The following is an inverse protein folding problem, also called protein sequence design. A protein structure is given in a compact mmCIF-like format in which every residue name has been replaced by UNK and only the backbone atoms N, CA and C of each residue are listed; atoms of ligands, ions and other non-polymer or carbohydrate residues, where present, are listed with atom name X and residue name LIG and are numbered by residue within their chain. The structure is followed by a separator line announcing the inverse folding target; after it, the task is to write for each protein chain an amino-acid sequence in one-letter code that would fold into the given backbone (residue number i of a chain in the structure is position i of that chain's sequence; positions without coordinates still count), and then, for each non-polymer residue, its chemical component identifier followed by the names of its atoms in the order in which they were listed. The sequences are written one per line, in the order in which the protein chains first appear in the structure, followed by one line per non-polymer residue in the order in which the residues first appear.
data_IF_427726533469
#
_entry.id   IF_427726533469
#
_cell.length_a   1.000
_cell.length_b   1.000
_cell.length_c   1.000
_cell.angle_alpha   90.00
_cell.angle_beta   90.00
_cell.angle_gamma   90.00
#
_symmetry.space_group_name_H-M   'P 1'
#
loop_
_entity.id
_entity.type
_entity.pdbx_description
1 polymer ?
#
# COMPACT_ATOMS: atom_id res chain seq x y z
N UNK A 1 -7.73 30.80 8.18
CA UNK A 1 -6.92 30.90 7.50
C UNK A 1 -5.24 30.77 7.58
N UNK A 2 -5.12 29.73 8.48
CA UNK A 2 -3.41 29.58 9.13
C UNK A 2 -2.72 28.93 8.91
N UNK A 3 -2.54 28.25 7.55
CA UNK A 3 -1.31 26.99 7.47
C UNK A 3 -0.33 27.25 6.31
N UNK A 4 -0.45 28.42 5.25
CA UNK A 4 0.54 28.37 4.23
C UNK A 4 1.83 29.42 4.76
N UNK A 5 2.32 29.72 5.50
CA UNK A 5 2.89 30.64 6.57
C UNK A 5 4.58 29.99 6.55
N UNK A 6 4.67 28.68 6.89
CA UNK A 6 5.40 27.74 7.21
C UNK A 6 6.81 27.44 6.54
N UNK A 7 6.05 27.15 5.07
CA UNK A 7 7.20 26.22 3.95
C UNK A 7 8.05 27.62 3.00
N UNK A 8 7.69 28.91 3.82
CA UNK A 8 8.82 29.81 3.17
C UNK A 8 10.47 30.54 3.19
N UNK A 9 10.84 29.36 4.40
CA UNK A 9 12.07 29.27 4.72
C UNK A 9 12.90 28.23 4.70
N UNK A 10 12.68 27.40 3.87
CA UNK A 10 13.40 26.05 4.12
C UNK A 10 14.74 25.82 2.55
N UNK A 11 15.67 25.68 3.18
CA UNK A 11 17.20 25.35 2.56
C UNK A 11 16.80 24.68 1.01
N UNK A 12 17.87 25.13 0.33
CA UNK A 12 17.69 24.14 -0.96
C UNK A 12 17.31 22.30 -1.06
N UNK A 13 17.86 22.02 -0.01
CA UNK A 13 17.81 20.78 0.23
C UNK A 13 15.87 20.35 0.49
N UNK A 14 15.28 21.30 1.16
CA UNK A 14 13.76 21.24 1.73
C UNK A 14 12.96 21.38 0.45
N UNK A 15 13.91 22.54 0.02
CA UNK A 15 12.72 22.05 -1.50
C UNK A 15 13.20 21.31 -2.59
N UNK A 16 14.19 20.48 -2.73
CA UNK A 16 14.49 19.41 -3.49
C UNK A 16 13.23 18.29 -3.18
N UNK A 17 13.10 18.07 -1.75
CA UNK A 17 12.57 17.14 -1.21
C UNK A 17 10.86 17.53 -1.33
N UNK A 18 10.38 18.72 -0.97
CA UNK A 18 9.59 19.19 -1.43
C UNK A 18 8.88 18.95 -3.07
N UNK A 19 9.47 19.33 -3.66
CA UNK A 19 9.33 18.96 -5.03
C UNK A 19 9.01 17.15 -5.27
N UNK A 20 9.98 16.53 -4.82
CA UNK A 20 9.85 15.10 -4.79
C UNK A 20 8.62 14.74 -4.17
N UNK A 21 8.21 14.97 -3.30
CA UNK A 21 6.95 14.75 -2.95
C UNK A 21 5.76 15.30 -3.57
N UNK A 22 5.90 16.58 -4.42
CA UNK A 22 4.74 16.84 -5.44
C UNK A 22 4.85 15.97 -6.34
N UNK A 23 5.65 15.60 -6.82
CA UNK A 23 6.03 14.77 -7.79
C UNK A 23 5.50 13.18 -7.58
N UNK A 24 5.38 12.47 -6.66
CA UNK A 24 4.81 11.47 -6.28
C UNK A 24 3.58 11.23 -5.80
N UNK A 25 3.05 12.99 -5.32
CA UNK A 25 1.72 12.81 -5.36
C UNK A 25 0.65 13.05 -6.42
N UNK A 26 1.23 13.39 -7.37
CA UNK A 26 0.78 13.77 -8.87
C UNK A 26 0.83 12.68 -9.70
N UNK A 27 2.15 11.49 -9.31
CA UNK A 27 2.15 10.50 -10.03
C UNK A 27 1.91 9.28 -9.89
N UNK A 28 0.90 8.97 -8.82
CA UNK A 28 0.60 7.76 -8.59
C UNK A 28 0.10 6.69 -8.98
N UNK A 29 -0.64 7.20 -9.93
CA UNK A 29 -0.76 6.01 -11.32
C UNK A 29 -0.32 5.39 -12.21
N UNK A 30 0.97 6.05 -12.15
CA UNK A 30 2.37 5.66 -12.66
C UNK A 30 3.40 5.03 -12.67
N UNK A 31 4.38 4.91 -13.29
CA UNK A 31 5.15 3.98 -13.07
C UNK A 31 6.64 5.15 -12.80
N UNK A 32 6.98 4.98 -10.99
CA UNK A 32 7.78 6.08 -10.69
C UNK A 32 9.56 5.19 -10.42
N UNK A 33 10.29 5.87 -10.67
CA UNK A 33 11.44 5.04 -10.33
C UNK A 33 12.25 6.15 -9.83
N UNK A 34 13.32 5.95 -8.84
CA UNK A 34 13.67 6.68 -8.18
C UNK A 34 14.91 7.74 -8.76
N UNK A 35 15.31 7.70 -10.42
CA UNK A 35 15.80 8.27 -11.15
C UNK A 35 14.67 10.03 -11.39
N UNK A 36 13.35 9.37 -11.96
CA UNK A 36 12.59 10.53 -12.03
C UNK A 36 12.39 11.51 -10.87
N UNK A 37 12.50 10.60 -9.67
CA UNK A 37 12.16 11.65 -8.30
C UNK A 37 13.57 12.28 -8.42
N UNK A 38 14.82 12.02 -8.41
CA UNK A 38 16.08 12.51 -8.31
C UNK A 38 16.34 13.77 -9.43
N UNK A 39 15.45 13.75 -10.65
CA UNK A 39 15.60 14.71 -11.92
C UNK A 39 14.87 15.81 -11.30
N UNK A 40 13.21 15.10 -10.60
CA UNK A 40 12.49 16.15 -9.70
C UNK A 40 12.98 17.04 -9.03
N UNK A 41 13.84 16.41 -8.01
CA UNK A 41 14.77 17.00 -6.88
C UNK A 41 15.82 18.12 -7.85
N UNK A 42 15.85 17.53 -8.68
CA UNK A 42 18.08 17.73 -9.57
C UNK A 42 18.80 17.55 -8.66
N UNK A 43 18.55 16.84 -8.53
CA UNK A 43 20.07 15.84 -7.58
C UNK A 43 20.48 14.53 -8.28
N UNK A 44 21.77 14.06 -7.99
CA UNK A 44 21.62 12.82 -8.18
C UNK A 44 21.15 11.74 -7.16
N UNK A 45 20.67 10.45 -8.00
CA UNK A 45 19.64 9.69 -7.34
C UNK A 45 20.37 8.96 -5.83
N UNK A 46 22.19 9.33 -5.89
CA UNK A 46 22.59 8.66 -4.36
C UNK A 46 22.01 9.44 -3.57
N UNK A 47 22.43 10.90 -3.55
CA UNK A 47 22.42 12.01 -2.77
C UNK A 47 21.04 12.60 -2.56
N UNK A 48 20.17 12.54 -3.60
CA UNK A 48 18.47 12.28 -3.08
C UNK A 48 18.73 11.74 -2.44
N UNK A 49 18.59 9.94 -2.55
CA UNK A 49 17.87 8.80 -1.74
C UNK A 49 18.68 9.46 -0.38
N UNK A 50 20.01 9.73 -0.04
CA UNK A 50 19.73 10.08 1.08
C UNK A 50 19.23 11.05 1.70
N UNK A 51 19.30 12.40 0.81
CA UNK A 51 18.49 13.97 1.48
C UNK A 51 17.06 13.67 1.71
N UNK A 52 16.41 12.44 1.12
CA UNK A 52 15.16 12.59 1.08
C UNK A 52 15.08 11.72 2.63
N UNK A 53 15.95 10.57 2.52
CA UNK A 53 15.60 9.60 3.98
C UNK A 53 15.87 10.39 5.12
N UNK A 54 16.85 11.43 5.25
CA UNK A 54 17.40 12.45 6.41
C UNK A 54 16.22 13.55 6.61
N UNK A 55 15.33 13.70 5.96
CA UNK A 55 14.12 14.71 5.78
C UNK A 55 12.93 13.98 6.04
N UNK A 56 12.66 12.57 5.54
CA UNK A 56 11.27 12.28 5.60
C UNK A 56 11.56 10.93 6.80
N UNK A 57 12.59 10.56 7.07
CA UNK A 57 12.64 9.20 7.57
C UNK A 57 12.56 7.95 7.24
N UNK A 58 11.97 8.06 5.62
CA UNK A 58 11.79 6.69 4.66
C UNK A 58 12.15 6.88 3.21
N UNK A 59 13.34 5.74 2.74
CA UNK A 59 13.24 6.02 1.39
C UNK A 59 12.34 5.91 0.66
N UNK A 60 12.66 7.13 -0.68
CA UNK A 60 11.69 7.52 -1.72
C UNK A 60 10.68 6.54 -1.97
N UNK A 61 10.96 5.20 -2.57
CA UNK A 61 10.18 4.50 -2.67
C UNK A 61 9.36 3.84 -1.70
N UNK A 62 9.56 3.36 -0.33
CA UNK A 62 8.81 3.15 0.73
C UNK A 62 8.07 4.30 0.60
N UNK A 63 8.12 5.55 0.77
CA UNK A 63 7.24 7.03 0.85
C UNK A 63 6.10 6.67 -0.53
N UNK A 64 6.49 6.55 -1.54
CA UNK A 64 5.15 6.01 -3.22
C UNK A 64 4.77 4.91 -2.32
N UNK A 65 5.36 3.89 -2.06
CA UNK A 65 4.19 2.89 -1.50
C UNK A 65 3.06 2.76 -0.68
N UNK A 66 3.41 4.15 0.70
CA UNK A 66 3.07 4.40 1.52
C UNK A 66 1.36 5.56 0.70
N UNK A 67 2.28 6.43 0.10
CA UNK A 67 0.97 7.28 -0.58
C UNK A 67 -0.19 6.07 -1.62
N UNK A 68 0.93 5.21 -2.05
CA UNK A 68 -0.15 4.41 -2.86
C UNK A 68 -1.45 3.67 -1.94
N UNK A 69 -0.79 3.72 -1.08
CA UNK A 69 -1.67 2.78 0.26
C UNK A 69 -2.67 3.20 0.65
N UNK A 70 -2.08 4.65 1.13
CA UNK A 70 -3.30 5.83 1.63
C UNK A 70 -4.39 5.58 0.50
N UNK A 71 -3.82 6.14 -0.87
CA UNK A 71 -4.90 6.10 -2.57
C UNK A 71 -5.65 5.02 -2.40
N UNK A 72 -5.31 3.77 -2.20
CA UNK A 72 -5.85 2.18 -2.12
C UNK A 72 -7.24 2.71 -0.92
N UNK A 73 -6.84 2.65 0.26
CA UNK A 73 -7.89 3.34 0.89
C UNK A 73 -9.17 4.15 0.29
N UNK A 74 -8.58 4.93 0.18
CA UNK A 74 -9.75 6.08 -0.10
C UNK A 74 -10.48 5.36 -1.35
N UNK A 75 -10.08 4.63 -2.60
CA UNK A 75 -10.48 3.83 -3.84
C UNK A 75 -11.53 2.66 -3.23
N UNK A 76 -11.05 1.97 -1.73
CA UNK A 76 -12.10 0.81 -1.61
C UNK A 76 -13.11 1.85 -0.97
N UNK A 77 -13.11 2.87 0.12
CA UNK A 77 -13.78 3.37 0.81
C UNK A 77 -15.32 4.03 -0.54
N UNK A 78 -14.78 4.14 -1.73
CA UNK A 78 -15.61 4.69 -2.73
C UNK A 78 -16.66 3.68 -3.59
N UNK A 79 -15.76 2.44 -2.86
CA UNK A 79 -16.51 0.99 -3.53
C UNK A 79 -16.96 1.29 -5.13
N UNK A 80 -16.22 1.50 -6.01
CA UNK A 80 -16.39 1.94 -7.28
C UNK A 80 -15.57 0.75 -8.18
N UNK A 81 -14.35 0.35 -7.40
CA UNK A 81 -13.23 -0.10 -8.32
C UNK A 81 -12.92 -1.64 -7.23
N UNK A 82 -12.84 -2.65 -8.06
CA UNK A 82 -12.15 -3.70 -7.79
C UNK A 82 -10.60 -3.89 -7.81
N UNK A 83 -10.79 -4.83 -6.38
CA UNK A 83 -9.11 -5.43 -5.63
C UNK A 83 -8.17 -5.13 -6.48
N UNK A 84 -8.57 -5.72 -8.12
CA UNK A 84 -7.49 -5.88 -9.16
C UNK A 84 -7.52 -4.72 -9.91
N UNK A 85 -8.53 -4.01 -10.05
CA UNK A 85 -7.71 -2.78 -10.75
C UNK A 85 -7.77 -1.85 -10.16
N UNK A 86 -7.54 -1.93 -8.77
CA UNK A 86 -6.68 -0.81 -7.62
C UNK A 86 -5.36 -1.20 -7.55
N UNK A 87 -5.10 -2.41 -7.93
CA UNK A 87 -3.52 -2.67 -8.14
C UNK A 87 -2.68 -2.72 -8.86
N UNK A 88 -3.65 -2.57 -10.18
CA UNK A 88 -2.95 -2.13 -11.67
C UNK A 88 -2.96 -0.85 -12.09
N UNK A 89 -4.13 0.39 -11.30
CA UNK A 89 -4.25 1.29 -11.41
C UNK A 89 -2.97 2.15 -10.46
N UNK A 90 -2.51 1.72 -9.04
CA UNK A 90 -1.63 1.90 -8.54
C UNK A 90 -0.38 1.56 -8.68
N UNK A 91 -0.20 1.01 -9.81
CA UNK A 91 1.36 0.08 -10.18
C UNK A 91 2.24 -0.61 -9.35
N UNK A 92 1.39 -1.64 -8.64
CA UNK A 92 1.54 -2.97 -7.70
C UNK A 92 1.75 -4.13 -8.95
N UNK A 93 2.96 -4.29 -9.19
CA UNK A 93 3.10 -6.06 -9.48
C UNK A 93 2.15 -6.59 -9.73
N UNK A 94 1.20 -7.10 -9.23
CA UNK A 94 -0.08 -8.06 -9.22
C UNK A 94 -0.76 -7.79 -8.16
N UNK A 95 -2.17 -8.57 -8.00
CA UNK A 95 -3.06 -8.18 -7.03
C UNK A 95 -2.15 -8.67 -5.64
N UNK A 96 -1.44 -10.36 -5.55
CA UNK A 96 -1.40 -10.57 -4.78
C UNK A 96 0.00 -9.96 -3.80
N UNK A 97 0.82 -9.08 -4.63
CA UNK A 97 2.36 -8.17 -4.34
C UNK A 97 1.39 -6.83 -3.57
N UNK A 98 0.09 -6.56 -3.90
CA UNK A 98 -1.16 -5.36 -3.52
C UNK A 98 -1.36 -5.80 -2.11
N UNK A 99 -2.38 -7.22 -2.30
CA UNK A 99 -2.66 -7.42 -0.78
C UNK A 99 -1.84 -7.87 0.37
N UNK A 100 -0.57 -8.33 -0.21
CA UNK A 100 0.06 -8.31 1.13
C UNK A 100 0.65 -6.86 1.90
N UNK A 101 1.20 -5.97 0.59
CA UNK A 101 1.51 -4.46 1.02
C UNK A 101 0.50 -4.05 2.43
N UNK A 102 -0.82 -3.93 1.21
CA UNK A 102 -1.99 -3.94 2.10
C UNK A 102 -2.05 -3.87 3.46
N UNK A 103 -2.45 -5.31 3.66
CA UNK A 103 -2.17 -5.90 4.98
C UNK A 103 -1.00 -5.66 5.93
N UNK A 104 0.26 -5.64 5.50
CA UNK A 104 1.27 -5.48 6.35
C UNK A 104 1.23 -3.33 7.06
N UNK A 105 0.60 -3.07 5.84
CA UNK A 105 0.59 -1.56 6.33
C UNK A 105 -0.96 -1.04 6.96
N UNK A 106 -1.82 -1.75 7.17
CA UNK A 106 -3.44 -1.61 7.44
C UNK A 106 -3.45 -2.76 8.68
N UNK A 107 -2.82 -4.06 8.81
CA UNK A 107 -3.52 -4.90 9.75
C UNK A 107 -4.39 -5.90 8.86
N UNK A 108 -5.52 -5.14 7.89
CA UNK A 108 -6.24 -6.10 6.84
C UNK A 108 -6.43 -6.49 5.93
N UNK A 109 -6.64 -7.58 5.35
CA UNK A 109 -6.94 -7.78 3.85
C UNK A 109 -7.74 -6.24 2.60
N UNK A 110 -7.20 -6.02 1.50
CA UNK A 110 -8.56 -5.16 0.90
C UNK A 110 -10.28 -5.41 1.05
N UNK A 111 -10.18 -6.57 0.93
CA UNK A 111 -11.31 -7.43 0.78
C UNK A 111 -12.29 -6.97 1.83
N UNK A 112 -11.51 -7.45 3.23
CA UNK A 112 -11.91 -6.99 4.49
C UNK A 112 -12.19 -5.34 5.21
N UNK A 113 -11.60 -4.96 4.23
CA UNK A 113 -11.51 -3.17 4.20
C UNK A 113 -12.91 -2.70 3.81
N UNK A 114 -12.77 -3.21 2.09
CA UNK A 114 -14.25 -2.06 1.85
C UNK A 114 -15.17 -3.32 2.47
N UNK A 115 -15.37 -4.31 2.71
CA UNK A 115 -16.37 -5.32 3.38
C UNK A 115 -17.23 -3.77 4.62
N UNK A 116 -16.30 -3.52 5.44
CA UNK A 116 -16.13 -2.51 6.77
C UNK A 116 -16.64 -1.44 6.25
N UNK A 117 -16.26 -0.43 5.23
CA UNK A 117 -16.75 0.65 4.72
C UNK A 117 -17.94 0.11 4.06
N UNK A 118 -18.48 -0.43 3.50
CA UNK A 118 -19.85 -0.71 3.49
C UNK A 118 -21.12 -1.51 4.17
N UNK A 119 -20.34 -1.78 5.80
CA UNK A 119 -21.23 -1.90 6.62
C UNK A 119 -20.60 -1.38 8.04
N UNK A 120 -21.43 0.13 8.35
CA UNK A 120 -22.44 0.28 9.45
C UNK A 120 -23.44 1.23 9.86
N UNK A 121 -23.84 0.90 10.16
CA UNK A 121 -24.16 -0.07 11.66
C UNK A 121 -25.70 -0.61 11.69
N UNK A 122 -25.53 -1.86 12.00
CA UNK A 122 -25.42 -2.48 13.12
C UNK A 122 -25.32 -3.97 13.70
N UNK A 123 -24.96 -4.31 14.71
CA UNK A 123 -24.80 -5.85 15.35
C UNK A 123 -24.10 -6.86 14.78
N UNK A 124 -23.20 -6.88 15.49
CA UNK A 124 -22.35 -8.05 16.02
C UNK A 124 -21.24 -8.75 14.96
N UNK A 125 -19.81 -9.50 15.18
CA UNK A 125 -18.67 -9.88 14.71
C UNK A 125 -18.75 -11.60 15.23
N UNK A 126 -19.28 -12.02 13.96
CA UNK A 126 -18.73 -13.58 13.95
C UNK A 126 -18.47 -13.99 12.60
N UNK A 127 -16.90 -13.97 12.34
CA UNK A 127 -16.24 -14.57 11.42
C UNK A 127 -15.09 -14.70 11.66
N UNK A 128 -14.89 -16.26 12.56
CA UNK A 128 -13.74 -16.79 12.78
C UNK A 128 -13.14 -17.82 11.39
N UNK A 129 -11.89 -17.67 10.97
CA UNK A 129 -11.60 -18.51 9.82
C UNK A 129 -11.22 -20.15 9.94
N UNK A 130 -12.70 -20.58 9.90
CA UNK A 130 -12.81 -22.03 10.13
C UNK A 130 -11.83 -22.40 8.97
N UNK A 131 -10.46 -22.99 8.92
CA UNK A 131 -9.72 -23.82 7.51
C UNK A 131 -10.30 -25.10 7.31
N UNK A 132 -11.10 -25.14 6.71
CA UNK A 132 -11.75 -26.15 5.78
C UNK A 132 -10.51 -27.20 5.43
N UNK A 133 -10.11 -28.38 6.17
CA UNK A 133 -9.59 -29.55 5.43
C UNK A 133 -10.46 -30.89 5.75
N UNK A 134 -11.38 -31.18 5.10
CA UNK A 134 -11.88 -32.44 4.71
C UNK A 134 -10.92 -33.05 3.85
N UNK A 135 -10.09 -34.57 4.54
CA UNK A 135 -11.43 -35.38 4.70
C UNK A 135 -11.07 -36.23 3.58
N UNK A 136 -9.82 -37.55 3.65
CA UNK A 136 -10.43 -38.75 2.65
C UNK A 136 -9.70 -39.55 3.98
N UNK A 137 -10.41 -40.12 4.42
CA UNK A 137 -10.94 -41.97 5.24
C UNK A 137 -10.83 -42.82 3.96
N UNK A 138 -10.14 -43.72 3.47
CA UNK A 138 -10.68 -44.86 3.18
C UNK A 138 -9.77 -45.77 3.46
N UNK A 139 -10.24 -46.66 4.26
CA UNK A 139 -10.20 -47.46 5.06
C UNK A 139 -10.08 -49.17 4.18
N UNK A 140 -10.11 -49.93 5.09
CA UNK A 140 -10.07 -51.75 4.28
C UNK A 140 -8.71 -52.36 4.19
N UNK A 141 -8.14 -53.24 4.73
CA UNK A 141 -8.33 -54.43 5.80
C UNK A 141 -6.86 -55.03 6.09
N UNK A 142 -7.69 -55.84 7.46
CA UNK A 142 -7.44 -57.05 7.98
C UNK A 142 -6.79 -58.09 6.69
N UNK A 143 -5.87 -58.95 7.25
CA UNK A 143 -6.05 -60.03 7.94
C UNK A 143 -4.96 -60.48 8.67
N UNK A 144 -5.07 -61.23 9.72
CA UNK A 144 -3.86 -62.37 10.76
C UNK A 144 -3.17 -63.51 10.08
N UNK A 145 -2.12 -64.08 10.16
CA UNK A 145 -1.63 -65.49 10.20
C UNK A 145 -0.19 -65.32 10.38
N UNK A 146 0.75 -65.82 11.02
CA UNK A 146 0.45 -66.60 11.83
C UNK A 146 1.80 -66.98 12.95
#
# INVERSE_FOLDING_TARGET
MRAAALMQTQGPRARAVARAMQYIDTHLYEPVSVAHLAEAACMSRFHFARVFRDAIGASPMEYLRRRRLERAQALLREGRHTISQIATDLCFFDQSHFVRSFRNATGCTPARFAAQTAMEPCSNPHMSPAQRRGGHSVSLSLEQHA
#
